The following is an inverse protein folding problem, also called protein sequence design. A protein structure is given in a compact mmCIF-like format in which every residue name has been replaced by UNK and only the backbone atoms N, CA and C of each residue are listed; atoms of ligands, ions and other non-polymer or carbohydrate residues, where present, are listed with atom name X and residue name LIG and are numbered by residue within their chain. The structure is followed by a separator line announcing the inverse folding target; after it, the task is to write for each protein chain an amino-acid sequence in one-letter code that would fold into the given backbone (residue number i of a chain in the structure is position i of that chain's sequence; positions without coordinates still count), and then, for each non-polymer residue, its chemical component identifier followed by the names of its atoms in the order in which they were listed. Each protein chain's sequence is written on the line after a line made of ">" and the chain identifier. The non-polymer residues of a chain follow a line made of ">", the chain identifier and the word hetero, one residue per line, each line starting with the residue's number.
data_IF_108840721325
#
_entry.id   IF_108840721325
#
_cell.length_a   1.000
_cell.length_b   1.000
_cell.length_c   1.000
_cell.angle_alpha   90.00
_cell.angle_beta   90.00
_cell.angle_gamma   90.00
#
_symmetry.space_group_name_H-M   'P 1'
#
loop_
_entity.id
_entity.type
_entity.pdbx_description
1 polymer ?
#
# COMPACT_ATOMS: atom_id res chain seq x y z
N UNK A 1 -7.65 2.79 -1.17
CA UNK A 1 -8.35 1.74 -0.20
C UNK A 1 -9.73 1.30 -0.43
N UNK A 2 -10.95 0.74 0.86
CA UNK A 2 -12.50 1.15 0.45
C UNK A 2 -13.33 2.39 0.71
N UNK A 3 -13.97 2.93 -0.58
CA UNK A 3 -14.97 3.74 -0.38
C UNK A 3 -15.51 4.06 0.92
N UNK A 4 -16.04 3.41 1.57
CA UNK A 4 -16.72 3.65 3.34
C UNK A 4 -15.16 4.05 3.74
N UNK A 5 -13.84 4.14 3.61
CA UNK A 5 -12.40 4.01 4.48
C UNK A 5 -13.06 5.51 5.27
N UNK A 6 -12.44 6.00 6.48
CA UNK A 6 -12.56 6.86 7.11
C UNK A 6 -11.28 7.40 7.76
N UNK A 7 -10.66 8.82 8.14
CA UNK A 7 -9.66 8.97 8.55
C UNK A 7 -9.67 10.03 9.49
N UNK A 8 -9.16 9.91 10.81
CA UNK A 8 -9.45 11.24 11.61
C UNK A 8 -8.40 11.64 12.38
N UNK A 9 -8.50 13.12 11.87
CA UNK A 9 -7.54 14.14 12.28
C UNK A 9 -8.08 14.31 13.84
N UNK A 10 -6.77 14.33 15.18
CA UNK A 10 -7.10 14.88 16.21
C UNK A 10 -6.46 16.63 16.16
N UNK A 11 -7.29 17.84 16.20
CA UNK A 11 -6.59 18.59 15.50
C UNK A 11 -5.92 19.40 16.53
N UNK A 12 -5.29 18.79 17.65
CA UNK A 12 -4.88 19.82 18.80
C UNK A 12 -3.40 19.25 18.68
N UNK A 13 -3.54 18.01 18.27
CA UNK A 13 -1.86 17.82 18.65
C UNK A 13 -1.55 17.14 16.33
N UNK A 14 -2.38 17.56 16.27
CA UNK A 14 -2.32 17.40 14.23
C UNK A 14 -1.85 15.41 13.89
N UNK A 15 -2.60 14.86 14.88
CA UNK A 15 -2.43 13.45 14.45
C UNK A 15 -3.29 12.69 13.99
N UNK A 16 -3.24 12.13 12.81
CA UNK A 16 -4.11 11.34 11.66
C UNK A 16 -3.89 9.90 11.88
N UNK A 17 -4.73 9.74 12.29
CA UNK A 17 -5.62 8.16 12.32
C UNK A 17 -5.70 7.85 10.64
N UNK A 18 -5.16 7.30 9.99
CA UNK A 18 -5.08 7.33 8.54
C UNK A 18 -5.82 5.84 8.41
N UNK A 19 -5.77 4.80 9.01
CA UNK A 19 -6.27 3.93 8.99
C UNK A 19 -5.46 3.02 7.64
N UNK A 20 -6.05 2.38 6.96
CA UNK A 20 -5.64 1.39 5.66
C UNK A 20 -4.95 2.47 4.78
N UNK A 21 -5.65 3.91 4.39
CA UNK A 21 -5.23 4.90 3.24
C UNK A 21 -3.59 5.49 3.48
N UNK A 22 -3.24 5.12 4.83
CA UNK A 22 -1.55 5.50 4.72
C UNK A 22 -0.91 4.11 4.74
N UNK A 23 -1.15 2.75 4.52
CA UNK A 23 -0.78 1.39 3.99
C UNK A 23 -0.03 1.05 5.26
N UNK A 24 0.86 -0.16 5.10
CA UNK A 24 1.47 -0.91 6.26
C UNK A 24 2.75 -0.33 6.01
N UNK A 25 2.85 0.19 7.36
CA UNK A 25 4.10 0.22 8.25
C UNK A 25 4.32 -0.64 9.31
N UNK A 26 5.65 -1.34 9.47
CA UNK A 26 5.67 -1.84 11.37
C UNK A 26 6.64 -1.08 11.31
N UNK A 27 6.49 -0.82 13.29
CA UNK A 27 7.12 -0.33 14.41
C UNK A 27 8.71 -0.93 13.79
N UNK A 28 9.73 0.07 13.84
CA UNK A 28 11.19 0.06 13.63
C UNK A 28 11.46 -0.01 12.03
N UNK A 29 10.53 -0.26 11.45
CA UNK A 29 10.57 -0.06 9.82
C UNK A 29 10.59 1.04 8.85
N UNK A 30 11.84 1.41 8.27
CA UNK A 30 11.06 2.33 6.79
C UNK A 30 10.13 1.71 5.79
N UNK A 31 10.29 0.31 5.24
CA UNK A 31 9.12 0.11 4.16
C UNK A 31 7.66 0.50 4.53
N UNK A 32 7.06 1.23 3.45
CA UNK A 32 5.62 1.37 3.61
C UNK A 32 4.91 0.33 2.21
N UNK A 33 4.30 -0.46 2.87
CA UNK A 33 3.44 -1.63 1.99
C UNK A 33 2.04 -1.15 1.49
N UNK A 34 1.95 -1.31 0.26
CA UNK A 34 0.00 -0.77 0.24
C UNK A 34 -0.72 -2.17 0.12
N UNK A 35 -1.64 -1.75 1.11
CA UNK A 35 -2.78 -3.03 1.46
C UNK A 35 -3.65 -2.98 0.16
N UNK A 36 -3.15 -4.19 -0.58
CA UNK A 36 -4.26 -3.75 -2.00
C UNK A 36 -5.60 -4.75 -2.10
N UNK A 37 -6.23 -5.25 -0.74
CA UNK A 37 -6.81 -6.79 -0.48
C UNK A 37 -8.37 -6.62 -1.57
N UNK A 38 -8.46 -7.19 -2.01
CA UNK A 38 -10.40 -7.57 -2.69
C UNK A 38 -11.04 -6.96 -2.02
N UNK A 39 -12.45 -6.74 -1.96
CA UNK A 39 -12.66 -6.55 -3.31
C UNK A 39 -12.70 -5.38 -3.89
N UNK A 40 -12.50 -4.18 -3.34
CA UNK A 40 -12.53 -2.88 -3.68
C UNK A 40 -11.33 -1.82 -3.68
N UNK A 41 -10.66 -2.26 -4.54
CA UNK A 41 -9.18 -1.06 -4.22
C UNK A 41 -9.80 0.07 -5.63
N UNK A 42 -9.44 1.38 -5.53
CA UNK A 42 -9.18 2.41 -6.79
C UNK A 42 -7.93 2.85 -6.47
N UNK A 43 -7.38 2.49 -6.79
CA UNK A 43 -5.93 3.32 -7.10
C UNK A 43 -5.76 5.01 -7.44
N UNK A 44 -6.55 5.13 -8.66
CA UNK A 44 -7.12 6.68 -8.54
C UNK A 44 -7.66 7.14 -7.57
N UNK A 45 -8.45 6.90 -7.03
CA UNK A 45 -9.34 7.41 -5.44
C UNK A 45 -8.16 7.34 -4.74
N UNK A 46 -7.35 6.61 -4.44
CA UNK A 46 -6.35 6.39 -3.03
C UNK A 46 -5.37 7.40 -3.41
N UNK A 47 -4.75 7.79 -4.67
CA UNK A 47 -3.43 8.48 -4.92
C UNK A 47 -4.53 10.40 -4.58
N UNK A 48 -5.88 10.20 -4.85
CA UNK A 48 -5.98 11.60 -4.62
C UNK A 48 -6.31 11.61 -3.23
N UNK A 49 -6.40 10.66 -2.11
CA UNK A 49 -6.76 10.50 -0.84
C UNK A 49 -5.31 10.80 0.08
N UNK A 50 -4.55 10.43 -0.60
CA UNK A 50 -2.61 10.49 -0.39
C UNK A 50 -2.62 11.68 -0.03
N UNK A 51 -3.12 12.74 -1.70
CA UNK A 51 -3.07 13.98 -1.89
C UNK A 51 -3.68 15.30 -0.87
N UNK A 52 -4.73 14.22 -0.70
CA UNK A 52 -5.62 15.18 0.37
C UNK A 52 -5.26 15.24 1.77
N UNK A 53 -4.27 13.89 2.32
CA UNK A 53 -3.57 14.07 3.63
C UNK A 53 -2.05 14.86 3.37
N UNK A 54 -1.36 14.75 2.44
CA UNK A 54 -0.97 15.91 2.02
C UNK A 54 -1.18 17.37 2.65
N UNK A 55 -2.46 17.70 2.24
CA UNK A 55 -3.16 19.21 2.06
C UNK A 55 -2.88 19.60 3.30
N UNK A 56 -3.68 18.09 4.44
CA UNK A 56 -3.57 18.47 5.80
C UNK A 56 -2.84 19.03 6.85
N UNK A 57 -1.32 18.62 5.55
CA UNK A 57 -0.18 18.46 6.47
C UNK A 57 -0.61 18.00 8.24
N UNK A 58 -0.79 16.78 8.89
CA UNK A 58 -0.44 16.12 9.94
C UNK A 58 0.61 15.62 10.57
N UNK A 59 0.88 16.07 11.48
CA UNK A 59 1.85 16.29 12.47
C UNK A 59 2.51 14.47 12.35
N UNK A 60 1.25 13.61 12.50
CA UNK A 60 1.80 12.46 12.68
C UNK A 60 1.03 11.16 12.19
N UNK A 61 1.35 10.20 11.16
CA UNK A 61 0.53 9.07 11.05
C UNK A 61 0.34 7.95 12.18
N UNK A 62 -1.07 7.73 12.20
CA UNK A 62 -1.40 6.29 12.49
C UNK A 62 -1.87 5.27 11.81
N UNK A 63 -1.67 4.36 11.21
CA UNK A 63 -1.95 3.32 10.01
C UNK A 63 -2.28 2.04 10.98
N UNK A 64 -3.49 1.60 10.50
CA UNK A 64 -4.22 0.34 10.87
C UNK A 64 -3.01 -0.22 11.58
N UNK A 65 -2.23 -1.07 10.72
CA UNK A 65 -1.08 -1.85 11.23
C UNK A 65 -0.22 -1.54 12.33
N UNK A 66 0.17 -0.57 13.13
CA UNK A 66 0.47 -0.23 14.12
C UNK A 66 1.62 1.01 14.06
N UNK A 67 2.05 1.39 14.95
CA UNK A 67 2.91 2.31 14.98
C UNK A 67 2.58 4.27 14.86
N UNK A 68 3.27 4.76 15.12
CA UNK A 68 3.29 6.15 14.76
C UNK A 68 4.28 7.07 14.29
N UNK A 69 4.04 7.35 13.07
CA UNK A 69 4.93 8.12 12.26
C UNK A 69 5.35 9.97 12.27
N UNK A 70 5.94 10.95 12.08
CA UNK A 70 6.25 11.93 11.78
C UNK A 70 6.97 12.26 10.65
N UNK A 71 7.64 10.99 9.89
CA UNK A 71 8.05 11.28 8.68
C UNK A 71 7.07 10.82 7.60
N UNK A 72 6.01 11.81 7.70
CA UNK A 72 5.10 11.86 7.03
C UNK A 72 4.88 12.17 5.64
N UNK A 73 5.94 12.64 4.54
CA UNK A 73 5.77 13.24 3.50
C UNK A 73 6.83 11.62 3.12
N UNK A 74 8.01 11.68 3.40
CA UNK A 74 8.39 10.21 3.08
C UNK A 74 7.40 9.20 3.22
N UNK A 75 6.76 9.26 4.13
CA UNK A 75 5.85 7.56 4.25
C UNK A 75 4.75 7.71 2.92
N UNK A 76 4.25 8.72 3.08
CA UNK A 76 3.23 9.20 1.87
C UNK A 76 3.43 8.59 0.39
N UNK A 77 5.21 9.25 0.06
CA UNK A 77 5.55 9.31 -1.09
C UNK A 77 6.32 8.16 -1.19
N UNK A 78 6.85 7.05 -0.48
CA UNK A 78 7.06 5.71 -0.71
C UNK A 78 5.69 4.73 -0.74
N UNK A 79 4.82 5.07 -0.50
CA UNK A 79 3.42 4.10 -0.48
C UNK A 79 2.77 4.98 -1.86
N UNK A 80 2.74 5.88 -2.40
CA UNK A 80 2.64 6.74 -3.83
C UNK A 80 2.87 5.48 -4.55
N UNK A 81 4.36 6.08 -4.52
CA UNK A 81 5.46 5.29 -5.33
C UNK A 81 5.41 3.81 -5.56
N UNK A 82 5.16 3.07 -4.45
CA UNK A 82 5.11 1.57 -4.59
C UNK A 82 3.57 1.05 -5.14
N UNK A 83 2.50 1.78 -4.85
CA UNK A 83 1.42 1.96 -4.97
C UNK A 83 1.46 1.24 -6.81
N UNK A 84 1.88 3.21 -7.42
CA UNK A 84 1.82 2.73 -8.86
C UNK A 84 2.98 1.77 -9.83
N UNK A 85 4.10 1.74 -8.64
CA UNK A 85 5.04 0.31 -9.11
C UNK A 85 4.40 -1.37 -9.39
N UNK A 86 3.93 -1.27 -8.21
CA UNK A 86 2.85 -2.67 -8.27
C UNK A 86 2.10 -2.72 -8.80
N UNK A 87 1.24 -1.60 -9.25
CA UNK A 87 -0.09 -1.45 -10.35
C UNK A 87 0.45 -1.93 -11.51
N UNK A 88 1.60 -0.79 -12.45
CA UNK A 88 2.05 -1.53 -13.06
C UNK A 88 2.88 -2.79 -13.03
N UNK A 89 3.39 -2.96 -12.58
CA UNK A 89 4.33 -4.04 -12.89
C UNK A 89 3.05 -5.99 -13.09
N UNK A 90 1.93 -5.85 -12.08
CA UNK A 90 0.86 -6.45 -12.13
C UNK A 90 -0.05 -6.63 -13.83
N UNK A 91 -0.06 -5.59 -13.84
CA UNK A 91 -0.39 -5.08 -15.56
C UNK A 91 0.08 -5.67 -16.73
N UNK A 92 1.45 -5.48 -16.73
CA UNK A 92 2.35 -6.06 -17.45
C UNK A 92 2.71 -6.97 -17.49
N UNK A 93 2.36 -8.12 -16.57
CA UNK A 93 2.13 -9.50 -16.06
C UNK A 93 1.06 -10.03 -16.47
N UNK A 94 -0.07 -9.27 -16.57
CA UNK A 94 -1.47 -9.69 -17.39
C UNK A 94 -1.34 -9.60 -18.81
N UNK A 95 -0.61 -8.60 -18.88
CA UNK A 95 -0.70 -8.73 -20.89
C UNK A 95 0.27 -9.66 -21.04
N UNK A 96 1.14 -9.87 -20.30
CA UNK A 96 1.96 -10.71 -20.69
C UNK A 96 1.15 -12.78 -21.09
N UNK A 97 0.27 -12.79 -19.92
CA UNK A 97 -0.97 -13.58 -19.83
C UNK A 97 -0.58 -14.61 -18.32
N UNK A 98 0.37 -13.78 -17.70
CA UNK A 98 0.50 -14.60 -16.19
C UNK A 98 -0.43 -15.33 -15.81
N UNK A 99 -0.97 -15.87 -14.64
CA UNK A 99 -1.72 -16.41 -14.11
C UNK A 99 -1.65 -15.52 -12.73
N UNK A 100 -2.87 -15.49 -11.76
CA UNK A 100 -3.01 -15.15 -10.28
C UNK A 100 -1.63 -15.60 -9.34
N UNK A 101 -1.66 -16.76 -9.39
CA UNK A 101 -0.47 -17.51 -8.65
C UNK A 101 1.32 -16.85 -9.20
N UNK A 102 1.42 -16.83 -10.02
CA UNK A 102 2.59 -16.86 -10.83
C UNK A 102 2.71 -15.28 -10.12
N UNK A 103 2.27 -14.32 -10.51
CA UNK A 103 2.33 -12.89 -10.56
C UNK A 103 2.43 -12.44 -9.17
N UNK A 104 1.62 -13.49 -8.26
CA UNK A 104 1.53 -13.12 -6.72
C UNK A 104 3.20 -13.45 -6.17
N UNK A 105 3.59 -14.07 -6.62
CA UNK A 105 4.94 -15.35 -6.45
C UNK A 105 5.77 -14.08 -6.85
N UNK A 106 6.04 -13.43 -7.85
CA UNK A 106 6.68 -12.69 -8.59
C UNK A 106 6.83 -11.16 -7.73
N UNK A 107 5.61 -11.11 -7.57
CA UNK A 107 5.15 -9.45 -6.44
C UNK A 107 5.62 -10.01 -5.19
N UNK A 108 5.96 -11.05 -4.78
CA UNK A 108 6.79 -11.56 -3.29
C UNK A 108 7.64 -11.31 -3.37
N UNK A 109 8.26 -11.65 -4.17
CA UNK A 109 10.20 -11.74 -5.05
C UNK A 109 10.36 -10.27 -5.15
N UNK A 110 9.52 -9.55 -5.54
CA UNK A 110 10.10 -8.18 -6.05
C UNK A 110 9.70 -7.14 -4.81
N UNK A 111 8.64 -7.47 -3.76
CA UNK A 111 8.76 -6.10 -2.46
C UNK A 111 9.43 -7.05 -1.23
N UNK A 112 10.03 -8.72 -1.23
CA UNK A 112 10.89 -8.80 -0.27
C UNK A 112 12.63 -8.57 -0.46
N UNK A 113 12.68 -8.39 -1.77
CA UNK A 113 14.00 -7.66 -2.29
C UNK A 113 13.73 -6.17 -1.86
N UNK A 114 12.93 -5.13 -2.01
CA UNK A 114 12.63 -3.60 -1.60
C UNK A 114 12.75 -4.07 -0.46
N UNK A 115 12.30 -4.91 0.29
CA UNK A 115 12.39 -4.64 2.20
C UNK A 115 13.73 -4.62 2.26
N UNK A 116 14.23 -5.73 1.84
CA UNK A 116 15.81 -6.27 2.23
C UNK A 116 16.79 -5.01 1.72
N UNK A 117 16.37 -4.59 0.81
CA UNK A 117 17.24 -3.27 0.09
C UNK A 117 16.95 -1.91 1.10
N UNK A 118 16.13 -1.60 1.63
CA UNK A 118 16.36 -0.89 2.82
C UNK A 118 16.46 -1.41 4.12
N UNK A 119 16.96 -2.71 4.66
CA UNK A 119 17.77 -3.15 5.76
C UNK A 119 17.18 -3.71 6.43
N UNK A 120 15.71 -4.39 6.06
CA UNK A 120 15.02 -5.29 6.61
C UNK A 120 15.85 -6.49 6.80
N UNK A 121 15.42 -7.19 7.93
CA UNK A 121 15.59 -8.30 7.67
C UNK A 121 14.66 -10.00 7.51
N UNK A 122 15.18 -10.99 6.97
CA UNK A 122 13.73 -12.25 6.68
C UNK A 122 13.30 -12.43 7.74
N UNK A 123 13.40 -12.21 8.94
CA UNK A 123 12.46 -12.25 9.79
C UNK A 123 11.04 -11.34 9.74
N UNK A 124 11.67 -10.09 9.53
CA UNK A 124 11.02 -8.47 9.29
C UNK A 124 9.96 -8.87 8.09
N UNK A 125 10.81 -9.54 7.02
CA UNK A 125 9.87 -9.56 5.43
C UNK A 125 8.71 -10.82 5.97
N UNK A 126 8.64 -11.44 6.74
CA UNK A 126 7.48 -12.75 7.19
C UNK A 126 6.40 -11.51 7.96
N UNK A 127 6.79 -11.06 8.96
CA UNK A 127 5.80 -9.96 9.70
C UNK A 127 4.79 -9.43 8.89
N UNK A 128 5.63 -8.60 7.55
CA UNK A 128 4.59 -8.10 6.45
C UNK A 128 3.60 -9.05 6.05
N UNK A 129 4.57 -10.18 5.60
CA UNK A 129 3.27 -10.85 4.93
C UNK A 129 2.12 -11.53 5.90
N UNK A 130 2.34 -11.35 7.35
CA UNK A 130 1.14 -11.50 8.42
C UNK A 130 0.07 -9.93 8.31
N UNK A 131 0.52 -9.11 8.01
CA UNK A 131 -0.24 -8.30 7.58
C UNK A 131 -1.04 -8.32 6.34
N UNK A 132 -0.71 -8.79 5.53
CA UNK A 132 -1.68 -9.22 4.27
C UNK A 132 -0.56 -10.30 3.23
N UNK A 133 -0.96 -11.17 3.17
CA UNK A 133 -0.08 -12.05 1.98
C UNK A 133 -0.52 -11.55 0.34
N UNK A 134 0.99 -11.68 -0.51
CA UNK A 134 0.77 -11.26 -1.55
C UNK A 134 -0.11 -11.86 -2.81
N UNK A 135 -0.94 -13.21 -2.55
CA UNK A 135 -1.99 -13.58 -2.97
C UNK A 135 -3.11 -12.55 -3.21
N UNK A 136 -3.38 -12.17 -1.93
CA UNK A 136 -4.87 -11.49 -2.18
C UNK A 136 -4.27 -9.88 -2.61
N UNK A 137 -3.18 -9.49 -1.97
CA UNK A 137 -2.83 -8.14 -2.17
C UNK A 137 -2.61 -8.07 -3.94
N UNK A 138 -2.43 -8.83 -4.56
CA UNK A 138 -2.32 -9.40 -6.17
C UNK A 138 -3.39 -9.39 -6.85
N UNK A 139 -4.53 -10.02 -5.84
CA UNK A 139 -5.93 -9.77 -6.82
C UNK A 139 -6.73 -8.85 -6.50
N UNK A 140 -6.27 -7.92 -5.81
CA UNK A 140 -7.24 -6.79 -5.53
C UNK A 140 -6.24 -6.32 -6.76
N UNK A 141 -5.37 -5.79 -6.85
CA UNK A 141 -4.53 -4.99 -8.00
C UNK A 141 -5.37 -5.59 -9.08
N UNK A 142 -5.14 -6.89 -9.88
CA UNK A 142 -5.58 -7.69 -10.95
C UNK A 142 -7.02 -7.41 -11.20
N UNK A 143 -7.96 -7.31 -9.72
CA UNK A 143 -9.41 -7.27 -10.35
C UNK A 143 -9.89 -5.28 -10.75
N UNK A 144 -8.76 -4.51 -9.77
CA UNK A 144 -8.53 -2.94 -10.63
C UNK A 144 -8.55 -2.67 -11.49
N UNK A 145 -7.36 -3.58 -12.12
CA UNK A 145 -7.04 -2.99 -13.43
C UNK A 145 -7.66 -3.97 -14.52
N UNK A 146 -8.81 -4.95 -14.23
CA UNK A 146 -9.92 -5.22 -14.94
C UNK A 146 -11.28 -4.11 -15.10
N UNK A 147 -11.61 -3.99 -14.27
CA UNK A 147 -12.40 -2.76 -14.14
C UNK A 147 -12.21 -1.57 -14.82
N UNK A 148 -11.07 -0.81 -14.57
CA UNK A 148 -10.34 -0.19 -15.58
C UNK A 148 -10.22 -0.39 -16.98
N UNK A 149 -10.39 -1.40 -17.48
CA UNK A 149 -10.35 -1.76 -18.94
C UNK A 149 -11.76 -2.11 -19.34
N UNK A 150 -12.75 -2.00 -18.48
CA UNK A 150 -13.91 -2.50 -18.74
C UNK A 150 -14.98 -0.98 -18.77
N UNK A 151 -14.12 0.18 -18.17
CA UNK A 151 -14.72 1.28 -18.21
C UNK A 151 -14.41 2.36 -19.24
N UNK A 152 -12.84 1.91 -19.57
CA UNK A 152 -11.95 2.52 -20.48
C UNK A 152 -12.64 2.50 -22.13
#
# INVERSE_FOLDING_TARGET
>A
HAYHHLAYLEPDSGALFAGDVAGIRLPGQSYVRPPTPPPEIDVDAWIKSINHIRRITPASLYPTHFGCYDDVERHLGELEQRLQDWLLFVEERMDGGAGSEEIADELKDKGDAEMLAEGADTEETRHYDLAGNYEMLTIGIMRYVERRRKTA
#
